data_IF_055128415084
#
_entry.id   IF_055128415084
#
_cell.length_a   1.000
_cell.length_b   1.000
_cell.length_c   1.000
_cell.angle_alpha   90.00
_cell.angle_beta   90.00
_cell.angle_gamma   90.00
#
_symmetry.space_group_name_H-M   'P 1'
#
loop_
_entity.id
_entity.type
_entity.pdbx_description
1 polymer ?
#
# COMPACT_ATOMS: atom_id res chain seq x y z
N UNK A 1 -3.22 13.36 14.78
CA UNK A 1 -4.41 13.63 15.48
C UNK A 1 -4.93 13.72 16.92
N UNK A 2 -5.40 12.44 16.89
CA UNK A 2 -5.81 12.30 18.40
C UNK A 2 -5.20 12.65 19.48
N UNK A 3 -4.24 12.54 19.66
CA UNK A 3 -2.93 13.01 20.39
C UNK A 3 -2.70 14.38 20.50
N UNK A 4 -2.67 14.76 19.21
CA UNK A 4 -2.49 16.66 19.06
C UNK A 4 -3.71 17.49 19.28
N UNK A 5 -4.67 16.99 18.96
CA UNK A 5 -6.39 17.62 18.82
C UNK A 5 -6.46 17.12 20.07
N UNK A 6 -6.37 16.16 20.95
CA UNK A 6 -7.30 15.58 22.35
C UNK A 6 -8.15 16.39 22.71
N UNK A 7 -7.89 17.70 23.34
CA UNK A 7 -8.54 18.54 24.32
C UNK A 7 -9.68 19.03 23.51
N UNK A 8 -10.10 19.41 22.14
CA UNK A 8 -10.95 20.28 21.06
C UNK A 8 -11.92 18.78 20.83
N UNK A 9 -10.79 17.47 20.76
CA UNK A 9 -11.99 16.28 20.57
C UNK A 9 -12.29 15.36 22.04
N UNK A 10 -12.60 16.20 23.12
CA UNK A 10 -12.94 16.02 24.41
C UNK A 10 -12.47 14.42 24.75
N UNK A 11 -10.98 14.14 24.24
CA UNK A 11 -10.74 12.67 24.64
C UNK A 11 -9.90 12.92 26.19
N UNK A 12 -10.10 11.55 26.39
CA UNK A 12 -9.84 11.35 27.68
C UNK A 12 -8.33 10.61 28.25
N UNK A 13 -7.98 9.78 26.92
CA UNK A 13 -6.78 9.28 27.18
C UNK A 13 -5.54 10.04 27.09
N UNK A 14 -4.67 9.99 27.83
CA UNK A 14 -3.17 10.10 28.08
C UNK A 14 -2.42 10.55 27.15
N UNK A 15 -1.36 11.51 26.63
CA UNK A 15 -0.65 11.58 25.85
C UNK A 15 0.44 10.54 25.68
N UNK A 16 0.83 10.27 27.01
CA UNK A 16 1.50 8.45 27.24
C UNK A 16 0.66 7.63 26.91
N UNK A 17 -0.78 7.44 27.36
CA UNK A 17 -1.96 6.07 26.83
C UNK A 17 -1.84 6.35 25.43
N UNK A 18 -1.37 7.70 24.61
CA UNK A 18 -1.04 7.21 23.07
C UNK A 18 -0.24 7.03 22.71
N UNK A 19 1.03 7.25 23.39
CA UNK A 19 2.41 6.89 22.57
C UNK A 19 2.57 5.44 22.73
N UNK A 20 2.00 4.69 23.92
CA UNK A 20 1.54 3.41 24.24
C UNK A 20 1.38 2.55 24.13
N UNK A 21 0.22 2.95 22.74
CA UNK A 21 -0.84 2.67 22.25
C UNK A 21 0.07 2.57 20.94
N UNK A 22 0.47 3.50 20.14
CA UNK A 22 1.28 3.76 18.81
C UNK A 22 2.25 2.73 19.04
N UNK A 23 3.23 2.72 20.23
CA UNK A 23 4.35 1.94 20.08
C UNK A 23 3.66 0.42 20.15
N UNK A 24 3.04 0.10 20.75
CA UNK A 24 2.11 -1.55 20.57
C UNK A 24 1.70 -1.56 18.88
N UNK A 25 1.10 -0.71 18.32
CA UNK A 25 0.65 -0.90 16.67
C UNK A 25 1.70 -1.07 15.94
N UNK A 26 3.11 0.02 16.05
CA UNK A 26 4.06 -0.12 14.90
C UNK A 26 4.68 -1.89 15.50
N UNK A 27 4.99 -2.13 16.98
CA UNK A 27 5.30 -3.80 16.49
C UNK A 27 4.67 -4.56 16.23
N UNK A 28 2.80 -4.72 16.27
CA UNK A 28 2.22 -5.27 15.59
C UNK A 28 2.42 -5.43 14.13
N UNK A 29 2.55 -4.08 13.30
CA UNK A 29 3.07 -3.76 12.10
C UNK A 29 4.01 -4.38 11.85
N UNK A 30 4.83 -4.43 12.30
CA UNK A 30 6.51 -4.52 12.22
C UNK A 30 7.34 -6.01 12.48
N UNK A 31 6.19 -6.85 13.26
CA UNK A 31 6.59 -7.79 14.05
C UNK A 31 5.28 -9.13 13.46
N UNK A 32 4.56 -8.77 13.18
CA UNK A 32 3.45 -9.79 13.15
C UNK A 32 2.53 -9.78 11.93
N UNK A 33 2.71 -9.06 11.01
CA UNK A 33 1.60 -8.52 9.90
C UNK A 33 1.98 -9.27 9.04
N UNK A 34 3.42 -9.00 8.67
CA UNK A 34 3.85 -9.64 7.01
C UNK A 34 5.45 -9.31 6.64
N UNK A 35 5.74 -10.40 5.91
CA UNK A 35 7.47 -10.35 5.29
C UNK A 35 6.98 -9.81 4.31
N UNK A 36 8.27 -9.13 3.82
CA UNK A 36 8.70 -9.11 2.52
C UNK A 36 9.75 -9.51 1.88
N UNK A 37 9.92 -10.16 1.05
CA UNK A 37 11.64 -11.00 0.32
C UNK A 37 11.69 -10.80 -0.84
N UNK A 38 13.12 -10.61 -1.59
CA UNK A 38 13.20 -10.54 -2.67
C UNK A 38 13.96 -11.55 -3.33
N UNK A 39 13.20 -12.70 -4.09
CA UNK A 39 13.62 -13.55 -4.56
C UNK A 39 13.57 -13.97 -6.37
N UNK A 40 14.32 -14.58 -6.77
CA UNK A 40 14.88 -14.65 -7.87
C UNK A 40 15.33 -13.57 -8.81
N UNK A 41 16.35 -13.24 -8.29
CA UNK A 41 17.29 -11.42 -8.87
C UNK A 41 17.79 -12.25 -9.60
N UNK A 42 18.15 -11.38 -10.90
CA UNK A 42 19.17 -11.59 -12.03
C UNK A 42 19.09 -10.39 -12.98
N UNK A 43 20.06 -10.21 -13.27
CA UNK A 43 20.61 -9.78 -14.23
C UNK A 43 20.97 -10.08 -15.87
N UNK A 44 20.47 -9.68 -17.00
CA UNK A 44 20.93 -10.21 -18.27
C UNK A 44 22.25 -8.86 -18.82
N UNK A 45 22.98 -7.90 -17.98
CA UNK A 45 23.48 -6.84 -18.26
C UNK A 45 22.79 -5.65 -18.81
N UNK A 46 21.40 -5.92 -19.60
CA UNK A 46 20.20 -4.84 -19.90
C UNK A 46 19.47 -4.47 -19.09
N UNK A 47 18.36 -5.57 -18.17
CA UNK A 47 17.09 -5.53 -17.94
C UNK A 47 17.80 -6.54 -16.36
N UNK A 48 17.56 -5.59 -15.27
CA UNK A 48 17.39 -6.07 -14.09
C UNK A 48 15.91 -6.92 -13.58
N UNK A 49 15.76 -8.49 -13.35
CA UNK A 49 14.41 -8.70 -12.87
C UNK A 49 14.56 -9.07 -11.57
N UNK A 50 13.31 -8.87 -10.79
CA UNK A 50 13.32 -9.51 -8.62
C UNK A 50 12.30 -10.04 -8.71
N UNK A 51 11.73 -11.12 -8.02
CA UNK A 51 10.57 -11.45 -7.51
C UNK A 51 10.43 -10.74 -6.33
N UNK A 52 9.27 -9.91 -5.99
CA UNK A 52 8.96 -9.40 -4.94
C UNK A 52 7.84 -10.52 -3.94
N UNK A 53 8.37 -11.14 -2.61
CA UNK A 53 7.47 -11.50 -2.45
C UNK A 53 7.03 -11.60 -0.93
N UNK A 54 5.53 -11.13 -0.96
CA UNK A 54 4.91 -10.11 0.59
C UNK A 54 4.28 -11.34 1.12
N UNK A 55 4.67 -11.80 2.34
CA UNK A 55 3.65 -13.02 3.19
C UNK A 55 3.12 -12.23 4.48
N UNK A 56 1.65 -12.85 4.30
CA UNK A 56 1.09 -12.57 5.52
C UNK A 56 0.83 -13.57 6.53
N UNK A 57 0.74 -13.23 7.87
CA UNK A 57 1.06 -13.24 9.33
C UNK A 57 -0.22 -13.00 10.04
N UNK A 58 -1.37 -12.40 9.18
CA UNK A 58 -2.57 -12.29 9.93
C UNK A 58 -3.31 -13.51 9.40
N UNK A 59 -5.13 -13.35 10.68
CA UNK A 59 -5.70 -14.27 9.99
C UNK A 59 -7.08 -13.71 9.40
N UNK A 60 -6.69 -12.59 8.81
CA UNK A 60 -7.68 -11.89 7.89
C UNK A 60 -7.24 -10.94 6.93
N UNK A 61 -8.31 -11.01 5.87
CA UNK A 61 -7.35 -9.93 4.97
C UNK A 61 -6.67 -8.71 5.37
N UNK A 62 -5.24 -8.54 4.91
CA UNK A 62 -4.54 -7.40 5.18
C UNK A 62 -4.64 -6.19 4.12
N UNK A 63 -4.55 -5.02 4.51
CA UNK A 63 -5.17 -4.25 5.46
C UNK A 63 -6.67 -4.30 5.60
N UNK A 64 -7.19 -5.00 6.96
CA UNK A 64 -8.19 -4.85 7.22
C UNK A 64 -9.12 -4.15 7.88
N UNK A 65 -10.45 -4.00 7.94
CA UNK A 65 -11.43 -3.12 8.56
C UNK A 65 -11.79 -2.08 7.48
N UNK A 66 -11.53 -0.84 7.56
CA UNK A 66 -11.89 0.23 7.24
C UNK A 66 -11.25 0.42 6.07
N UNK A 67 -12.09 1.06 4.70
CA UNK A 67 -11.40 0.89 3.57
C UNK A 67 -10.21 1.97 3.18
N UNK A 68 -10.14 3.00 3.85
CA UNK A 68 -8.95 3.87 4.18
C UNK A 68 -7.90 2.98 3.59
N UNK A 69 -7.92 2.11 4.14
CA UNK A 69 -6.61 1.94 4.73
C UNK A 69 -6.05 0.74 3.20
N UNK A 70 -4.60 1.38 3.27
CA UNK A 70 -4.02 0.90 2.19
C UNK A 70 -2.05 0.24 2.30
N UNK A 71 -1.89 -0.98 1.79
CA UNK A 71 -0.74 -1.49 1.98
C UNK A 71 -0.10 -1.27 0.65
N UNK A 72 1.03 -1.23 0.59
CA UNK A 72 2.12 -1.56 -1.19
C UNK A 72 3.58 -1.90 -1.19
N UNK A 73 3.78 -1.86 -2.10
CA UNK A 73 5.30 -2.27 -2.32
C UNK A 73 5.65 -0.93 -2.80
N UNK A 74 7.19 -0.28 -2.10
CA UNK A 74 8.08 0.51 -2.00
C UNK A 74 9.35 -0.16 -2.70
N UNK A 75 9.67 0.01 -4.29
CA UNK A 75 10.73 -0.66 -4.97
C UNK A 75 11.74 0.75 -5.42
N UNK A 76 12.88 0.76 -4.32
CA UNK A 76 13.99 1.42 -5.33
C UNK A 76 14.83 0.25 -5.85
N UNK A 77 16.15 0.42 -6.67
CA UNK A 77 16.87 0.33 -7.28
C UNK A 77 18.36 1.45 -7.42
N UNK A 78 19.40 0.80 -6.54
CA UNK A 78 20.35 2.04 -6.96
C UNK A 78 21.59 1.34 -7.60
N UNK A 79 22.22 2.17 -8.26
CA UNK A 79 23.95 1.83 -8.63
C UNK A 79 24.94 2.03 -7.08
N UNK A 80 25.97 1.51 -8.04
CA UNK A 80 26.83 1.42 -6.53
C UNK A 80 27.35 2.79 -6.12
N UNK A 81 27.61 3.70 -6.53
CA UNK A 81 27.32 5.32 -6.29
C UNK A 81 25.72 6.17 -5.84
N UNK A 82 25.06 5.13 -5.59
CA UNK A 82 23.76 5.51 -4.89
C UNK A 82 22.66 6.13 -5.40
N UNK A 83 23.09 5.96 -6.89
CA UNK A 83 22.11 6.57 -7.87
C UNK A 83 20.82 6.28 -8.19
N UNK A 84 19.24 6.61 -7.60
CA UNK A 84 18.22 5.61 -8.04
C UNK A 84 18.55 5.72 -9.99
N UNK A 85 18.31 4.69 -10.14
CA UNK A 85 18.12 3.89 -11.55
C UNK A 85 16.02 3.42 -11.16
N UNK A 86 15.59 3.26 -10.57
CA UNK A 86 14.63 2.96 -10.59
C UNK A 86 13.43 3.14 -9.21
N UNK A 87 12.49 3.52 -9.26
CA UNK A 87 11.71 3.67 -8.05
C UNK A 87 10.44 3.72 -8.27
N UNK A 88 9.59 3.07 -7.67
CA UNK A 88 7.95 3.23 -7.52
C UNK A 88 7.24 2.77 -6.27
N UNK A 89 6.62 3.25 -6.37
CA UNK A 89 5.45 3.36 -4.80
C UNK A 89 6.18 4.63 -3.58
N UNK A 90 7.09 5.32 -4.12
CA UNK A 90 7.49 6.42 -2.83
C UNK A 90 6.30 7.12 -2.31
N UNK A 91 6.39 7.17 -1.15
CA UNK A 91 4.96 8.36 -0.52
C UNK A 91 5.72 9.79 -0.59
N UNK A 92 4.92 10.47 -0.61
CA UNK A 92 5.05 12.03 -0.72
C UNK A 92 4.71 12.66 0.74
N UNK A 93 4.97 13.82 1.49
CA UNK A 93 4.88 14.49 2.55
C UNK A 93 3.22 14.51 2.92
N UNK A 94 2.36 14.74 1.62
CA UNK A 94 1.10 15.06 1.94
C UNK A 94 -0.41 13.32 2.16
N UNK A 95 0.95 12.31 2.05
CA UNK A 95 0.45 10.63 2.48
C UNK A 95 0.15 10.13 0.34
N UNK A 96 0.33 11.03 -0.53
CA UNK A 96 -0.08 10.83 -1.86
C UNK A 96 1.63 9.54 -1.88
N UNK A 97 1.00 8.84 -2.84
CA UNK A 97 1.91 7.93 -3.55
C UNK A 97 2.18 8.26 -5.17
N UNK A 98 3.63 8.32 -5.14
CA UNK A 98 4.04 8.83 -6.97
C UNK A 98 3.77 7.65 -7.72
N UNK A 99 2.73 7.67 -8.80
CA UNK A 99 2.66 6.58 -9.79
C UNK A 99 1.60 6.25 -9.61
N UNK A 100 0.96 6.45 -8.38
CA UNK A 100 -0.37 5.86 -8.25
C UNK A 100 -2.04 6.99 -9.09
N UNK A 101 -2.48 5.81 -9.96
CA UNK A 101 -3.00 6.43 -10.38
C UNK A 101 -4.69 7.15 -9.67
N UNK A 102 -5.28 6.92 -8.55
CA UNK A 102 -6.32 7.41 -7.93
C UNK A 102 -5.89 8.56 -7.27
N UNK A 103 -4.56 8.31 -7.03
CA UNK A 103 -4.16 9.72 -6.17
C UNK A 103 -4.55 11.02 -7.18
N UNK A 104 -3.79 10.65 -8.12
CA UNK A 104 -3.92 11.42 -9.53
C UNK A 104 -5.30 11.74 -10.24
N UNK A 105 -6.22 10.60 -10.66
CA UNK A 105 -7.16 10.60 -11.12
C UNK A 105 -8.65 9.95 -10.05
N UNK A 106 -9.86 10.51 -9.07
CA UNK A 106 -10.40 10.48 -8.58
C UNK A 106 -11.35 8.34 -9.16
N UNK A 107 -11.76 8.93 -10.49
CA UNK A 107 -11.78 7.32 -10.90
C UNK A 107 -11.40 6.55 -11.93
N UNK A 108 -9.77 6.92 -11.35
CA UNK A 108 -8.81 5.35 -12.00
C UNK A 108 -8.15 5.24 -10.29
N UNK A 109 -7.37 3.83 -10.80
CA UNK A 109 -7.03 3.12 -10.08
C UNK A 109 -6.08 2.13 -10.58
N UNK A 110 -4.72 1.96 -9.73
CA UNK A 110 -3.76 0.34 -9.78
C UNK A 110 -4.83 -0.36 -10.00
N UNK A 111 -4.88 -1.33 -10.95
CA UNK A 111 -5.10 -3.06 -11.09
C UNK A 111 -4.07 -3.59 -10.42
N UNK A 112 -4.32 -4.96 -9.93
CA UNK A 112 -3.02 -5.84 -9.17
C UNK A 112 -2.25 -6.32 -10.35
N UNK A 113 -1.17 -6.45 -9.81
CA UNK A 113 0.04 -6.13 -10.85
C UNK A 113 0.66 -7.93 -10.80
N UNK A 114 0.73 -8.97 -11.80
CA UNK A 114 1.65 -9.73 -11.44
C UNK A 114 2.87 -9.22 -12.15
N UNK A 115 3.10 -8.39 -12.66
CA UNK A 115 4.21 -7.83 -12.82
C UNK A 115 4.94 -6.36 -13.43
N UNK A 116 5.48 -6.36 -12.80
CA UNK A 116 5.66 -4.31 -12.96
C UNK A 116 6.61 -4.41 -13.98
N UNK A 117 6.61 -3.09 -14.82
CA UNK A 117 8.05 -2.63 -15.53
C UNK A 117 8.11 -1.05 -15.78
N UNK A 118 7.37 -0.65 -14.83
CA UNK A 118 7.40 0.89 -15.32
C UNK A 118 6.96 1.63 -13.56
N UNK A 119 7.93 3.09 -13.24
CA UNK A 119 7.75 3.48 -12.07
C UNK A 119 6.56 4.34 -12.14
N UNK A 120 5.33 4.23 -13.07
CA UNK A 120 4.13 4.83 -12.95
C UNK A 120 2.96 3.34 -12.71
N UNK A 121 3.73 2.13 -12.07
CA UNK A 121 3.23 0.92 -12.14
C UNK A 121 3.23 0.98 -10.57
N UNK A 122 2.01 0.86 -9.66
CA UNK A 122 2.22 0.74 -7.96
C UNK A 122 1.58 -0.96 -7.72
N UNK A 123 2.08 -1.47 -6.89
CA UNK A 123 1.43 -2.94 -5.98
C UNK A 123 1.03 -2.14 -5.31
N UNK A 124 -0.66 -1.87 -5.16
CA UNK A 124 -1.29 -1.26 -4.31
C UNK A 124 -2.27 -2.87 -3.79
N UNK A 125 -2.23 -2.72 -2.17
CA UNK A 125 -3.13 -3.97 -1.49
C UNK A 125 -4.36 -2.88 -0.83
N UNK A 126 -5.56 -2.88 -1.49
CA UNK A 126 -6.61 -2.20 -1.11
C UNK A 126 -7.55 -2.71 -1.30
N UNK A 127 -8.82 -2.31 -0.80
CA UNK A 127 -9.96 -2.30 -1.44
C UNK A 127 -10.48 -0.76 -1.78
N UNK A 128 -11.28 -1.05 -3.30
CA UNK A 128 -11.69 0.07 -4.01
C UNK A 128 -13.14 0.20 -4.11
N UNK A 129 -14.00 0.65 -3.55
CA UNK A 129 -15.46 0.43 -4.00
C UNK A 129 -15.70 1.41 -4.78
N UNK A 130 -16.70 0.80 -5.75
CA UNK A 130 -17.74 1.12 -6.35
C UNK A 130 -18.95 1.82 -6.19
N UNK A 131 -19.51 2.95 -6.84
CA UNK A 131 -21.02 3.47 -6.53
C UNK A 131 -22.11 2.75 -7.45
N UNK A 132 -23.22 2.91 -7.44
CA UNK A 132 -24.65 2.22 -8.30
C UNK A 132 -23.99 2.77 -9.83
N UNK A 133 -22.86 3.67 -10.12
CA UNK A 133 -23.18 3.44 -11.50
C UNK A 133 -21.22 3.17 -12.11
N UNK A 134 -21.19 2.01 -11.09
CA UNK A 134 -19.73 1.76 -11.27
C UNK A 134 -18.12 2.37 -11.29
N UNK A 135 -18.41 3.94 -10.86
CA UNK A 135 -17.39 4.84 -10.73
C UNK A 135 -16.86 4.25 -9.15
N UNK A 136 -15.33 4.87 -9.19
CA UNK A 136 -14.70 4.50 -7.74
C UNK A 136 -15.23 5.66 -6.44
N UNK A 137 -15.52 4.90 -5.94
CA UNK A 137 -15.99 5.98 -4.30
C UNK A 137 -15.34 5.66 -2.78
N UNK A 138 -15.20 6.69 -2.48
CA UNK A 138 -14.63 6.95 -0.82
C UNK A 138 -16.51 7.41 0.22
N UNK A 139 -16.78 7.51 -0.43
CA UNK A 139 -18.65 7.34 0.28
C UNK A 139 -19.26 6.30 0.28
N UNK A 140 -19.13 5.86 1.97
CA UNK A 140 -19.22 3.99 2.53
C UNK A 140 -21.25 4.09 2.27
N UNK A 141 -21.78 5.33 2.10
CA UNK A 141 -23.04 5.03 1.44
C UNK A 141 -23.74 4.80 -0.12
N UNK A 142 -22.33 5.36 -0.72
CA UNK A 142 -22.58 4.83 -2.39
C UNK A 142 -21.81 3.85 -2.23
N UNK A 143 -20.99 2.99 -1.90
CA UNK A 143 -20.71 1.79 -1.92
C UNK A 143 -21.36 0.88 -2.44
N UNK A 144 -21.68 0.11 -3.19
CA UNK A 144 -22.32 -0.80 -3.88
C UNK A 144 -21.73 -2.03 -4.33
N UNK A 145 -20.64 -2.48 -4.62
CA UNK A 145 -19.61 -2.85 -4.93
C UNK A 145 -18.41 -2.99 -4.29
N UNK A 146 -17.41 -3.82 -4.83
CA UNK A 146 -15.84 -3.89 -4.80
C UNK A 146 -15.89 -3.97 -6.47
N UNK A 147 -14.80 -2.81 -6.80
CA UNK A 147 -14.27 -2.66 -8.32
C UNK A 147 -13.03 -3.33 -8.31
N UNK A 148 -12.09 -3.26 -7.14
CA UNK A 148 -11.15 -4.18 -6.73
C UNK A 148 -11.24 -4.52 -5.22
N UNK A 149 -10.49 -5.73 -4.81
CA UNK A 149 -9.67 -5.75 -3.40
C UNK A 149 -9.13 -6.96 -3.47
N UNK A 150 -8.37 -6.42 -3.59
CA UNK A 150 -6.50 -7.37 -3.50
C UNK A 150 -5.57 -7.56 -2.21
N UNK A 151 -6.73 -6.91 -0.78
CA UNK A 151 -5.78 -6.98 0.05
C UNK A 151 -5.38 -8.07 0.35
N UNK A 152 -4.08 -8.43 1.09
CA UNK A 152 -2.82 -9.84 1.11
C UNK A 152 -4.40 -10.73 1.97
N UNK A 153 -4.43 -12.19 1.14
CA UNK A 153 -4.87 -12.80 1.98
C UNK A 153 -4.43 -13.58 3.33
N UNK A 154 -5.30 -14.41 4.19
CA UNK A 154 -4.36 -14.78 5.23
C UNK A 154 -4.12 -16.09 5.13
N UNK A 155 -3.62 -17.14 5.48
CA UNK A 155 -3.47 -18.61 5.24
C UNK A 155 -4.69 -19.32 5.32
N UNK A 156 -4.88 -20.27 4.46
CA UNK A 156 -6.01 -21.16 4.35
C UNK A 156 -6.64 -20.57 3.48
N UNK A 157 -6.66 -18.96 3.08
CA UNK A 157 -7.82 -18.66 2.36
C UNK A 157 -8.30 -19.39 0.73
N UNK A 158 -9.47 -19.34 0.16
CA UNK A 158 -9.59 -20.13 -0.61
C UNK A 158 -10.56 -19.36 -1.68
N UNK A 159 -9.85 -18.58 -2.98
CA UNK A 159 -10.05 -17.49 -3.85
C UNK A 159 -11.22 -17.94 -4.30
N UNK A 160 -11.81 -19.27 -4.51
CA UNK A 160 -12.98 -20.38 -5.31
C UNK A 160 -14.26 -20.57 -4.43
N UNK A 161 -14.13 -20.47 -3.34
CA UNK A 161 -15.04 -21.09 -2.01
C UNK A 161 -15.51 -19.85 -0.86
N UNK A 162 -15.02 -18.88 -1.20
CA UNK A 162 -15.43 -17.66 0.12
C UNK A 162 -16.56 -16.86 -0.78
N UNK A 163 -17.75 -16.72 0.68
CA UNK A 163 -18.24 -15.84 0.06
C UNK A 163 -18.47 -14.12 -0.35
N UNK A 164 -19.02 -13.77 -1.60
CA UNK A 164 -18.89 -12.37 -2.07
C UNK A 164 -18.33 -11.52 -1.13
N UNK A 165 -19.02 -11.16 -0.47
CA UNK A 165 -18.76 -10.27 0.87
C UNK A 165 -17.15 -10.18 1.20
N UNK A 166 -16.53 -11.05 1.20
CA UNK A 166 -14.73 -11.51 1.12
C UNK A 166 -14.32 -11.74 0.34
N UNK A 167 -15.08 -12.10 -1.00
CA UNK A 167 -13.96 -12.29 -1.99
C UNK A 167 -13.18 -11.54 -2.56
N UNK A 168 -12.02 -11.57 -3.57
CA UNK A 168 -11.33 -11.43 -3.96
C UNK A 168 -11.51 -10.45 -5.53
N UNK A 169 -11.26 -9.47 -5.44
CA UNK A 169 -12.29 -8.87 -7.15
C UNK A 169 -11.06 -7.80 -7.83
N UNK A 170 -11.39 -7.79 -8.79
CA UNK A 170 -10.25 -7.39 -9.94
C UNK A 170 -9.22 -7.91 -10.93
N UNK A 171 -7.77 -8.05 -11.26
CA UNK A 171 -7.22 -8.16 -11.58
C UNK A 171 -6.57 -9.69 -10.77
N UNK A 172 -6.41 -9.35 -9.23
CA UNK A 172 -5.97 -10.66 -8.25
C UNK A 172 -6.77 -11.76 -8.32
N UNK A 173 -7.64 -11.98 -8.69
CA UNK A 173 -9.06 -13.06 -9.00
C UNK A 173 -8.10 -14.25 -9.71
N UNK A 174 -7.51 -13.96 -10.89
CA UNK A 174 -7.14 -14.61 -12.01
C UNK A 174 -5.53 -14.86 -11.88
N UNK A 175 -4.65 -13.99 -11.02
CA UNK A 175 -3.51 -14.21 -10.56
C UNK A 175 -3.66 -15.70 -9.96
N UNK A 176 -2.54 -16.33 -9.85
CA UNK A 176 -2.16 -17.79 -9.75
C UNK A 176 -1.24 -17.12 -8.31
N UNK A 177 -0.38 -16.49 -8.57
CA UNK A 177 0.71 -16.20 -7.53
C UNK A 177 0.41 -14.81 -6.15
N UNK A 178 -0.83 -14.74 -6.43
CA UNK A 178 -1.59 -13.94 -5.48
C UNK A 178 -2.70 -14.99 -5.19
N UNK A 179 -1.97 -15.43 -3.99
CA UNK A 179 -3.00 -16.47 -3.38
C UNK A 179 -3.03 -16.70 -1.77
N UNK A 180 -3.28 -17.82 -1.11
CA UNK A 180 -3.62 -17.94 0.54
C UNK A 180 -1.74 -17.51 1.33
N UNK A 181 -2.13 -16.75 2.32
CA UNK A 181 -1.20 -16.17 2.87
C UNK A 181 -0.09 -15.49 1.57
N UNK A 182 0.30 -15.13 0.54
CA UNK A 182 1.27 -14.39 -0.64
C UNK A 182 1.00 -13.73 -0.92
N UNK A 183 1.58 -13.05 -1.60
CA UNK A 183 1.36 -12.27 -3.01
C UNK A 183 3.03 -12.56 -3.72
N UNK A 184 3.37 -12.48 -5.08
CA UNK A 184 4.34 -12.62 -5.52
C UNK A 184 4.33 -11.82 -7.08
N UNK A 185 4.91 -10.46 -7.10
CA UNK A 185 4.74 -9.41 -7.99
C UNK A 185 6.60 -9.68 -8.71
N UNK A 186 5.96 -9.74 -10.07
CA UNK A 186 7.85 -9.43 -10.83
C UNK A 186 8.18 -8.27 -10.77
N UNK A 187 9.21 -7.74 -10.45
CA UNK A 187 9.58 -6.31 -11.19
C UNK A 187 10.65 -6.71 -12.24
N UNK A 188 10.58 -5.91 -13.31
CA UNK A 188 11.58 -5.95 -14.16
C UNK A 188 11.83 -4.09 -15.01
N UNK A 189 13.18 -4.14 -15.23
CA UNK A 189 13.19 -2.89 -15.46
C UNK A 189 14.32 -2.35 -16.43
N UNK A 190 15.02 -1.69 -17.27
CA UNK A 190 16.05 -1.37 -17.67
C UNK A 190 16.83 -0.55 -16.98
N UNK A 191 18.12 -1.06 -16.93
CA UNK A 191 19.49 -0.91 -16.66
C UNK A 191 19.92 0.54 -17.49
N UNK A 192 19.54 0.54 -18.72
CA UNK A 192 20.22 1.36 -19.42
C UNK A 192 21.83 1.98 -19.49
N UNK A 193 22.38 1.12 -19.35
CA UNK A 193 23.73 0.73 -19.59
C UNK A 193 24.88 0.94 -18.23
N UNK A 194 23.76 1.41 -17.38
CA UNK A 194 24.69 1.21 -15.74
C UNK A 194 24.83 -0.01 -15.41
N UNK A 195 26.30 -0.24 -14.90
CA UNK A 195 27.32 -1.02 -14.10
C UNK A 195 27.07 -1.44 -12.76
N UNK A 196 26.56 -2.96 -12.37
CA UNK A 196 26.33 -3.32 -11.19
C UNK A 196 27.65 -2.68 -10.38
N UNK A 197 28.46 -3.30 -8.77
CA UNK A 197 26.92 -3.90 -8.07
C UNK A 197 25.62 -2.59 -8.05
N UNK A 198 24.06 -3.70 -7.93
CA UNK A 198 22.83 -3.01 -8.23
C UNK A 198 22.51 -3.08 -6.89
N UNK A 199 22.13 -2.60 -6.00
CA UNK A 199 21.44 -2.54 -4.34
C UNK A 199 20.05 -2.20 -4.79
N UNK A 200 19.03 -3.49 -5.19
CA UNK A 200 17.64 -4.02 -4.95
C UNK A 200 17.00 -3.59 -3.17
N UNK A 201 16.42 -2.77 -3.16
CA UNK A 201 15.51 -3.27 -1.62
C UNK A 201 13.67 -2.54 -2.15
N UNK A 202 13.31 -3.48 -1.37
CA UNK A 202 12.14 -3.49 -1.15
C UNK A 202 11.21 -3.59 -0.24
N UNK A 203 10.60 -2.49 0.61
CA UNK A 203 9.62 -2.28 1.79
C UNK A 203 7.88 -2.11 1.21
N UNK A 204 7.52 -3.03 2.60
CA UNK A 204 5.93 -2.96 2.67
C UNK A 204 5.60 -1.97 3.40
N UNK A 205 4.90 -0.91 2.32
CA UNK A 205 4.54 0.23 3.63
C UNK A 205 3.03 -0.16 3.69
N UNK A 206 2.46 0.85 4.92
CA UNK A 206 1.51 0.88 5.18
C UNK A 206 0.47 2.51 5.67
N UNK A 207 -0.19 2.60 5.29
CA UNK A 207 -1.20 3.83 5.33
C UNK A 207 -2.55 3.59 6.10
N UNK A 208 -2.61 4.31 7.19
CA UNK A 208 -4.16 3.95 7.67
C UNK A 208 -5.32 5.11 7.29
N UNK A 209 -5.23 6.14 6.13
CA UNK A 209 -6.05 6.75 5.61
C UNK A 209 -5.24 7.03 4.40
N UNK A 210 -5.60 6.96 3.26
CA UNK A 210 -5.29 7.15 1.73
C UNK A 210 -5.66 8.49 1.32
N UNK A 211 -4.53 8.86 0.84
CA UNK A 211 -4.93 10.51 0.16
C UNK A 211 -6.22 10.51 -0.48
N UNK A 212 -6.71 9.96 -1.38
CA UNK A 212 -8.38 10.30 -1.64
C UNK A 212 -9.14 10.12 -0.87
N UNK A 213 -9.16 9.04 0.24
CA UNK A 213 -10.10 9.21 1.31
C UNK A 213 -9.90 10.77 2.59
N UNK A 214 -8.75 11.49 2.27
CA UNK A 214 -8.73 12.93 3.08
C UNK A 214 -9.40 14.20 2.59
N UNK A 215 -8.71 13.58 0.89
CA UNK A 215 -9.02 14.46 -0.41
C UNK A 215 -10.37 14.70 -0.90
N UNK A 216 -10.71 13.99 -0.95
CA UNK A 216 -12.33 14.06 -1.43
C UNK A 216 -13.51 14.88 -0.20
N UNK A 217 -13.19 14.69 1.05
CA UNK A 217 -13.45 15.44 2.08
C UNK A 217 -13.24 17.38 1.29
N UNK A 218 -12.73 18.00 0.76
CA UNK A 218 -12.47 19.02 0.45
C UNK A 218 -13.10 19.45 -0.51
N UNK A 219 -14.22 18.61 -1.20
CA UNK A 219 -15.28 18.73 -2.38
C UNK A 219 -16.70 19.34 -1.23
N UNK A 220 -16.60 19.07 -0.03
CA UNK A 220 -17.98 19.48 1.16
C UNK A 220 -17.49 20.32 1.72
N UNK A 221 -18.60 21.59 1.58
CA UNK A 221 -18.86 22.40 2.48
C UNK A 221 -19.49 22.19 3.79
N UNK A 222 -18.98 21.66 4.63
CA UNK A 222 -19.67 21.13 6.12
C UNK A 222 -18.30 21.45 6.88
N UNK A 223 -18.83 21.47 8.33
CA UNK A 223 -18.20 22.11 9.12
C UNK A 223 -16.85 20.70 10.24
N UNK A 224 -17.77 19.16 9.85
CA UNK A 224 -17.04 18.32 9.88
C UNK A 224 -15.57 18.02 9.22
N UNK A 225 -15.97 17.68 7.93
CA UNK A 225 -14.80 17.72 6.66
C UNK A 225 -13.60 18.84 6.66
N UNK A 226 -14.45 20.12 7.15
CA UNK A 226 -13.47 21.21 7.14
C UNK A 226 -12.36 20.97 8.41
N UNK A 227 -12.83 20.79 9.90
CA UNK A 227 -12.30 20.08 10.60
C UNK A 227 -11.06 19.32 10.80
N UNK A 228 -11.90 17.97 9.80
CA UNK A 228 -10.72 16.99 9.68
C UNK A 228 -10.02 17.59 8.86
N UNK A 229 -9.97 17.71 7.87
CA UNK A 229 -9.30 18.40 6.49
C UNK A 229 -7.52 19.38 7.46
N UNK A 230 -8.49 20.52 8.51
CA UNK A 230 -7.82 20.99 9.26
C UNK A 230 -6.36 20.02 10.11
N UNK A 231 -7.23 19.39 11.04
CA UNK A 231 -6.28 18.34 11.63
C UNK A 231 -4.98 17.33 10.95
N UNK A 232 -5.69 17.03 9.84
CA UNK A 232 -5.07 16.21 8.45
C UNK A 232 -3.83 17.14 8.00
N UNK A 233 -3.88 18.14 7.78
CA UNK A 233 -2.62 18.86 7.35
C UNK A 233 -2.14 19.33 8.17
N UNK A 234 -1.97 19.60 9.58
CA UNK A 234 -1.34 19.81 10.60
C UNK A 234 -0.48 18.21 11.07
N UNK A 235 -1.51 17.07 10.79
CA UNK A 235 -0.85 15.71 10.96
C UNK A 235 -0.38 15.07 10.36
N UNK A 236 1.07 14.76 10.00
CA UNK A 236 2.14 13.69 8.98
C UNK A 236 1.33 12.53 8.87
N UNK A 237 0.71 12.26 7.71
CA UNK A 237 -0.24 11.17 7.35
C UNK A 237 1.00 9.70 6.56
N UNK A 238 2.03 10.06 7.81
CA UNK A 238 3.83 9.06 7.21
C UNK A 238 3.28 7.48 7.17
N UNK A 239 3.24 6.93 6.01
CA UNK A 239 3.13 5.65 5.92
C UNK A 239 4.60 4.90 6.97
N UNK A 240 4.09 3.39 7.56
CA UNK A 240 5.04 2.61 8.31
C UNK A 240 5.14 2.24 7.36
N UNK A 241 6.51 1.47 7.45
CA UNK A 241 7.06 0.36 7.21
C UNK A 241 7.40 -0.51 7.83
N UNK A 242 6.03 -1.67 7.22
CA UNK A 242 6.15 -3.02 8.06
C UNK A 242 7.26 -3.78 7.84
N UNK A 243 7.79 -4.51 6.79
CA UNK A 243 9.13 -5.15 6.53
C UNK A 243 9.95 -4.36 5.38
N UNK A 244 10.96 -5.36 5.59
CA UNK A 244 11.82 -4.61 4.09
C UNK A 244 12.92 -4.75 3.94
N UNK A 245 13.15 -6.00 2.68
CA UNK A 245 14.68 -6.56 2.47
C UNK A 245 15.15 -5.75 1.54
N UNK A 246 16.55 -6.15 1.20
CA UNK A 246 17.58 -5.53 0.05
C UNK A 246 18.87 -6.87 0.31
N UNK A 247 19.00 -6.64 -1.34
CA UNK A 247 20.07 -7.78 -1.55
C UNK A 247 20.90 -6.71 -2.36
N UNK A 248 22.33 -6.93 -2.87
CA UNK A 248 23.21 -6.59 -3.66
C UNK A 248 23.14 -7.50 -4.78
N UNK A 249 23.52 -7.22 -6.10
CA UNK A 249 23.55 -8.12 -7.15
C UNK A 249 24.54 -7.33 -8.33
N UNK A 250 25.07 -8.49 -9.46
CA UNK A 250 26.06 -8.01 -10.56
C UNK A 250 26.95 -7.51 -10.34
N UNK A 251 27.54 -8.32 -9.28
CA UNK A 251 29.42 -8.06 -9.83
C UNK A 251 29.87 -9.14 -10.67
#
# INVERSE_FOLDING_TARGET
>A
MLGAFGEELAVTASSAQFQDKQRQTVDQLQGRTATIDLENLSSDGSTLTADVVVRTMTGHKFPTAFPSRRAWIHLTVQDASGNVLFESGAVSPDGSITGNDNDTDPFAFEPHYPSINSTEQVQIYEAIMGNTEGQPTTTLLAGAKYLKDNRLLPAGFAKGAVEPDIAVYGAAVDDADFDSAMDRTQYSFALDGAQGPFTVTAELLYQSIGYRWADNLRQHDAPEPARFLDYYEQTPNQAVVIASASVETGE
#
